data_IF_325395171682
#
_entry.id   IF_325395171682
#
_cell.length_a   1.000
_cell.length_b   1.000
_cell.length_c   1.000
_cell.angle_alpha   90.00
_cell.angle_beta   90.00
_cell.angle_gamma   90.00
#
_symmetry.space_group_name_H-M   'P 1'
#
loop_
_entity.id
_entity.type
_entity.pdbx_description
1 polymer ?
#
# COMPACT_ATOMS: atom_id res chain seq x y z
N UNK A 1 3.45 13.66 20.80
CA UNK A 1 2.51 14.31 20.17
C UNK A 1 2.48 14.21 18.27
N UNK A 2 1.53 13.44 17.76
CA UNK A 2 1.59 13.13 16.55
C UNK A 2 1.12 14.20 15.83
N UNK A 3 2.14 14.92 14.63
CA UNK A 3 1.25 15.11 13.82
C UNK A 3 0.17 15.33 13.10
N UNK A 4 -1.13 16.15 13.86
CA UNK A 4 -1.98 15.18 12.57
C UNK A 4 -1.78 16.56 11.52
N UNK A 5 -1.65 15.72 10.42
CA UNK A 5 -1.93 15.63 8.83
C UNK A 5 -2.77 16.80 8.40
N UNK A 6 -3.06 17.83 8.00
CA UNK A 6 -4.57 18.63 7.44
C UNK A 6 -4.73 17.50 6.20
N UNK A 7 -6.22 17.50 5.56
CA UNK A 7 -6.78 16.85 5.06
C UNK A 7 -5.75 17.40 3.34
N UNK A 8 -5.47 18.73 3.31
CA UNK A 8 -4.50 19.13 2.18
C UNK A 8 -3.29 18.85 2.06
N UNK A 9 -2.49 18.44 3.26
CA UNK A 9 -1.23 17.70 3.21
C UNK A 9 -1.59 16.38 2.66
N UNK A 10 -1.94 15.48 3.32
CA UNK A 10 -2.72 14.31 2.54
C UNK A 10 -2.99 14.14 1.31
N UNK A 11 -4.18 14.74 0.99
CA UNK A 11 -4.28 14.96 -0.58
C UNK A 11 -3.05 15.81 -1.68
N UNK A 12 -2.01 16.59 -1.11
CA UNK A 12 -0.67 16.39 -1.78
C UNK A 12 0.12 15.54 -1.90
N UNK A 13 0.28 14.71 -1.00
CA UNK A 13 1.44 13.63 -0.98
C UNK A 13 0.33 12.58 -1.76
N UNK A 14 -0.95 12.11 -1.63
CA UNK A 14 -1.19 11.41 -2.75
C UNK A 14 -1.42 11.83 -4.07
N UNK A 15 -1.82 12.86 -4.40
CA UNK A 15 -1.15 13.45 -5.76
C UNK A 15 -0.04 12.99 -6.48
N UNK A 16 1.06 13.85 -5.35
CA UNK A 16 2.30 13.53 -5.97
C UNK A 16 3.05 11.46 -5.98
N UNK A 17 2.94 11.35 -4.86
CA UNK A 17 2.45 9.66 -5.12
C UNK A 17 2.14 9.27 -6.22
N UNK A 18 0.41 9.67 -6.78
CA UNK A 18 -0.04 8.37 -7.69
C UNK A 18 0.93 9.26 -8.69
N UNK A 19 1.56 10.74 -8.85
CA UNK A 19 2.07 10.99 -10.59
C UNK A 19 3.25 10.42 -10.36
N UNK A 20 3.75 10.10 -9.26
CA UNK A 20 5.03 8.56 -9.07
C UNK A 20 4.81 7.61 -9.67
N UNK A 21 3.82 6.79 -9.21
CA UNK A 21 3.05 5.92 -9.39
C UNK A 21 2.83 5.70 -10.92
N UNK A 22 2.09 6.78 -11.58
CA UNK A 22 1.93 6.48 -12.91
C UNK A 22 2.93 7.02 -13.53
N UNK A 23 4.44 7.17 -13.32
CA UNK A 23 5.36 7.76 -14.34
C UNK A 23 6.49 6.09 -14.92
N UNK A 24 6.11 5.84 -15.73
CA UNK A 24 6.34 4.45 -16.67
C UNK A 24 7.93 4.79 -16.52
N UNK A 25 8.14 5.65 -16.69
CA UNK A 25 9.66 6.00 -17.28
C UNK A 25 10.87 5.75 -15.95
N UNK A 26 10.34 5.88 -14.83
CA UNK A 26 10.86 5.66 -13.61
C UNK A 26 10.87 4.90 -13.23
N UNK A 27 10.02 3.70 -13.16
CA UNK A 27 10.13 2.09 -12.61
C UNK A 27 10.33 0.99 -13.50
N UNK A 28 11.26 0.13 -13.23
CA UNK A 28 12.01 -0.44 -13.85
C UNK A 28 11.06 -1.96 -12.99
N UNK A 29 11.18 -2.89 -14.21
CA UNK A 29 10.76 -4.43 -14.27
C UNK A 29 11.78 -4.77 -12.86
N UNK A 30 11.47 -5.66 -12.34
CA UNK A 30 12.36 -6.45 -11.38
C UNK A 30 12.16 -7.57 -11.10
N UNK A 31 10.98 -8.74 -11.69
CA UNK A 31 10.32 -9.30 -11.15
C UNK A 31 8.93 -9.86 -12.04
N UNK A 32 8.72 -10.91 -13.03
CA UNK A 32 7.19 -11.40 -13.06
C UNK A 32 6.56 -12.56 -12.41
N UNK A 33 5.85 -12.48 -12.23
CA UNK A 33 4.83 -13.70 -11.65
C UNK A 33 5.36 -15.43 -12.88
N UNK A 34 5.42 -16.28 -12.25
CA UNK A 34 5.80 -17.01 -12.89
C UNK A 34 4.11 -17.73 -13.60
N UNK A 35 3.10 -17.71 -12.62
CA UNK A 35 2.21 -18.18 -12.69
C UNK A 35 0.96 -17.18 -13.84
N UNK A 36 1.02 -15.66 -13.31
CA UNK A 36 0.17 -14.92 -13.84
C UNK A 36 1.18 -13.81 -14.70
N UNK A 37 1.54 -13.66 -15.51
CA UNK A 37 2.08 -12.99 -16.45
C UNK A 37 1.71 -11.62 -16.16
N UNK A 38 0.56 -10.97 -15.97
CA UNK A 38 0.59 -9.88 -15.88
C UNK A 38 1.35 -9.48 -14.63
N UNK A 39 1.41 -10.20 -13.41
CA UNK A 39 2.06 -9.90 -11.80
C UNK A 39 3.57 -9.38 -12.60
N UNK A 40 3.57 -8.12 -12.11
CA UNK A 40 5.04 -8.08 -12.42
C UNK A 40 5.22 -6.85 -10.69
N UNK A 41 6.58 -6.88 -10.00
CA UNK A 41 7.26 -6.49 -9.16
C UNK A 41 8.10 -5.37 -10.05
N UNK A 42 8.11 -3.73 -9.55
CA UNK A 42 8.58 -3.28 -10.16
C UNK A 42 9.38 -2.09 -8.96
N UNK A 43 10.57 -1.65 -9.37
CA UNK A 43 11.29 -1.16 -7.80
C UNK A 43 11.83 0.19 -8.95
N UNK A 44 12.07 1.44 -8.05
CA UNK A 44 12.16 2.75 -8.20
C UNK A 44 13.43 3.09 -7.19
N UNK A 45 14.35 3.65 -7.66
CA UNK A 45 15.47 4.21 -6.33
C UNK A 45 15.74 5.59 -6.97
N UNK A 46 15.29 6.32 -6.41
CA UNK A 46 15.58 8.07 -6.78
C UNK A 46 17.55 8.00 -6.49
N UNK A 47 18.13 8.29 -7.32
CA UNK A 47 19.71 8.88 -6.52
C UNK A 47 19.68 9.54 -5.66
N UNK A 48 20.95 9.44 -4.86
CA UNK A 48 20.93 10.11 -3.80
C UNK A 48 19.85 9.79 -2.11
N UNK A 49 18.85 9.02 -2.03
CA UNK A 49 18.17 8.51 -1.56
C UNK A 49 18.36 7.11 -1.44
N UNK A 50 18.54 6.55 0.42
CA UNK A 50 18.02 5.20 0.79
C UNK A 50 17.40 4.22 0.66
N UNK A 51 15.87 5.25 0.26
CA UNK A 51 14.65 4.28 0.17
C UNK A 51 14.66 3.76 -0.81
N UNK A 52 14.32 2.35 -0.86
CA UNK A 52 13.92 1.49 -2.38
C UNK A 52 12.40 1.53 -2.13
N UNK A 53 11.77 1.97 -3.63
CA UNK A 53 10.13 2.45 -3.83
C UNK A 53 9.98 0.71 -4.64
N UNK A 54 8.82 0.38 -3.89
CA UNK A 54 8.35 -1.23 -4.37
C UNK A 54 7.01 -1.10 -5.17
N UNK A 55 6.72 -1.03 -6.46
CA UNK A 55 5.44 -1.35 -7.08
C UNK A 55 4.57 -2.47 -7.44
N UNK A 56 4.00 -3.15 -6.85
CA UNK A 56 3.14 -4.59 -7.32
C UNK A 56 1.80 -4.23 -8.19
N UNK A 57 1.89 -4.85 -9.56
CA UNK A 57 0.94 -5.02 -10.21
C UNK A 57 0.38 -6.32 -10.51
N UNK A 58 -1.13 -6.72 -10.14
CA UNK A 58 -1.52 -8.27 -9.96
C UNK A 58 -2.73 -8.16 -10.44
N UNK A 59 -2.92 -9.52 -11.04
CA UNK A 59 -3.69 -9.44 -12.01
C UNK A 59 -5.09 -10.17 -10.91
N UNK A 60 -6.03 -9.58 -10.93
CA UNK A 60 -7.16 -10.33 -10.06
C UNK A 60 -8.29 -10.48 -10.89
N UNK A 61 -8.35 -11.81 -10.92
CA UNK A 61 -9.36 -13.05 -11.42
C UNK A 61 -10.89 -12.53 -11.04
N UNK A 62 -11.94 -11.98 -11.38
CA UNK A 62 -13.28 -12.00 -11.05
C UNK A 62 -13.45 -11.03 -9.88
N UNK A 63 -12.05 -10.21 -9.85
CA UNK A 63 -12.35 -9.04 -8.25
C UNK A 63 -13.04 -8.02 -9.20
N UNK A 64 -14.30 -7.36 -8.30
CA UNK A 64 -14.66 -5.77 -8.58
C UNK A 64 -13.66 -5.23 -7.44
N UNK A 65 -13.84 -3.65 -8.16
CA UNK A 65 -13.03 -2.80 -7.22
C UNK A 65 -13.49 -2.44 -5.80
N UNK A 66 -14.96 -3.06 -5.74
CA UNK A 66 -15.55 -2.19 -4.52
C UNK A 66 -15.19 -3.93 -3.66
N UNK A 67 -15.07 -5.52 -3.63
CA UNK A 67 -14.54 -6.20 -3.53
C UNK A 67 -12.66 -6.34 -3.02
N UNK A 68 -11.83 -5.46 -4.04
CA UNK A 68 -10.86 -5.42 -3.30
C UNK A 68 -10.71 -4.43 -2.51
N UNK A 69 -11.55 -3.32 -2.58
CA UNK A 69 -11.33 -2.13 -0.75
C UNK A 69 -12.14 -2.74 -0.05
N UNK A 70 -12.78 -3.82 0.11
CA UNK A 70 -13.01 -4.09 1.08
C UNK A 70 -11.80 -5.02 1.42
N UNK A 71 -11.52 -5.70 0.97
CA UNK A 71 -10.19 -6.93 1.38
C UNK A 71 -9.14 -5.27 2.11
N UNK A 72 -9.11 -4.59 1.29
CA UNK A 72 -7.80 -3.50 2.08
C UNK A 72 -8.12 -2.88 3.08
N UNK A 73 -9.36 -2.67 3.12
CA UNK A 73 -10.02 -1.22 4.50
C UNK A 73 -10.61 -2.51 5.22
N UNK A 74 -10.10 -3.27 5.67
CA UNK A 74 -10.70 -4.51 6.90
C UNK A 74 -9.70 -4.08 7.92
N UNK A 75 -10.11 -4.33 8.63
CA UNK A 75 -9.19 -3.96 10.15
C UNK A 75 -8.12 -4.35 10.53
N UNK A 76 -7.11 -4.03 10.66
CA UNK A 76 -5.41 -4.75 10.96
C UNK A 76 -6.10 -6.75 11.68
N UNK A 77 -7.19 -6.00 12.66
CA UNK A 77 -7.48 -7.02 13.84
C UNK A 77 -7.82 -8.65 13.09
N UNK A 78 -9.01 -8.29 12.03
CA UNK A 78 -9.75 -9.01 11.13
C UNK A 78 -8.76 -9.82 10.00
N UNK A 79 -8.10 -9.04 9.35
CA UNK A 79 -7.18 -9.57 8.69
C UNK A 79 -6.00 -9.92 8.96
N UNK A 80 -5.25 -9.82 9.87
CA UNK A 80 -4.03 -10.53 10.54
C UNK A 80 -3.63 -12.00 10.60
N UNK A 81 -4.90 -12.58 10.85
CA UNK A 81 -4.58 -14.04 10.29
C UNK A 81 -4.34 -14.31 8.98
N UNK A 82 -4.62 -13.61 7.85
CA UNK A 82 -4.72 -14.08 6.20
C UNK A 82 -2.96 -13.52 6.04
N UNK A 83 -2.77 -12.32 6.90
CA UNK A 83 -1.94 -11.62 6.21
C UNK A 83 -0.28 -11.40 7.05
N UNK A 84 -0.72 -12.42 8.25
CA UNK A 84 0.55 -12.67 9.47
C UNK A 84 1.93 -12.47 8.57
N UNK A 85 2.16 -13.59 7.59
CA UNK A 85 3.77 -13.35 7.75
C UNK A 85 4.03 -11.44 7.05
N UNK A 86 2.90 -10.65 6.98
CA UNK A 86 3.83 -9.58 6.14
C UNK A 86 3.70 -8.22 7.61
N UNK A 87 3.11 -8.72 8.54
CA UNK A 87 2.94 -7.99 10.03
C UNK A 87 3.28 -9.18 11.45
N UNK A 88 4.53 -9.63 11.59
CA UNK A 88 4.93 -9.86 13.00
C UNK A 88 4.93 -8.85 13.79
N UNK A 89 4.03 -9.10 15.20
CA UNK A 89 3.49 -9.05 15.91
C UNK A 89 3.17 -7.09 15.87
N UNK A 90 2.09 -7.34 14.63
CA UNK A 90 1.54 -5.81 14.30
C UNK A 90 0.36 -5.48 15.38
N UNK A 91 0.06 -4.11 16.10
CA UNK A 91 -1.13 -4.05 17.46
C UNK A 91 -1.93 -2.99 16.72
N UNK A 92 -3.12 -2.85 16.51
CA UNK A 92 -3.79 -1.49 16.57
C UNK A 92 -3.24 -1.01 17.88
N UNK A 93 -2.65 0.58 17.82
CA UNK A 93 -2.68 1.41 19.08
C UNK A 93 -3.75 1.92 19.48
N UNK A 94 -4.55 2.91 18.40
CA UNK A 94 -5.61 3.65 18.50
C UNK A 94 -6.83 3.26 17.38
N UNK A 95 -7.78 3.95 17.64
CA UNK A 95 -9.17 3.55 16.17
C UNK A 95 -9.49 5.26 16.44
N UNK A 96 -9.52 5.37 15.34
CA UNK A 96 -9.90 7.18 15.34
C UNK A 96 -11.81 6.81 15.65
N UNK A 97 -12.41 8.55 15.80
CA UNK A 97 -13.76 8.40 16.10
C UNK A 97 -14.76 7.90 15.02
N UNK A 98 -13.63 8.11 13.63
CA UNK A 98 -14.72 7.95 12.14
C UNK A 98 -15.54 6.43 12.12
N UNK A 99 -14.80 5.48 12.94
CA UNK A 99 -15.03 3.57 12.93
C UNK A 99 -13.83 3.69 11.47
N UNK A 100 -13.28 4.30 10.74
CA UNK A 100 -12.79 4.10 9.20
C UNK A 100 -11.53 3.61 9.36
N UNK A 101 -10.71 4.96 10.26
CA UNK A 101 -9.51 4.67 10.24
C UNK A 101 -8.85 3.98 11.58
N UNK A 102 -7.52 3.49 11.63
CA UNK A 102 -6.49 2.95 12.89
C UNK A 102 -5.53 3.35 12.57
N UNK A 103 -4.43 3.78 13.85
CA UNK A 103 -2.96 3.66 13.85
C UNK A 103 -2.61 2.68 14.51
N UNK A 104 -1.71 2.07 13.82
CA UNK A 104 -1.10 0.25 13.44
C UNK A 104 0.51 0.92 13.94
N UNK A 105 1.15 -0.20 15.15
CA UNK A 105 2.36 -0.41 15.41
C UNK A 105 2.99 -1.82 14.70
N UNK A 106 3.59 -2.30 13.92
CA UNK A 106 4.69 -2.76 13.63
C UNK A 106 6.31 -2.76 13.40
#
# INVERSE_FOLDING_TARGET
>A
MAAKYDVTTLDRYLDEDLTLINNKNVWKEYKRGAQYKDDICYIYKPPGDSIWWIKLVAHVENGSMANIEELLDGSLKERHPEWHELFIDGRIVHKNEDGRSEICYF
#
